data_IF_380305555849
#
_entry.id   IF_380305555849
#
_cell.length_a   1.000
_cell.length_b   1.000
_cell.length_c   1.000
_cell.angle_alpha   90.00
_cell.angle_beta   90.00
_cell.angle_gamma   90.00
#
_symmetry.space_group_name_H-M   'P 1'
#
loop_
_entity.id
_entity.type
_entity.pdbx_description
1 polymer ?
#
# COMPACT_ATOMS: atom_id res chain seq x y z
N UNK A 1 55.60 22.02 -9.40
CA UNK A 1 55.66 21.50 -11.21
C UNK A 1 55.29 20.23 -10.70
N UNK A 2 53.64 19.75 -10.37
CA UNK A 2 53.82 18.20 -10.61
C UNK A 2 53.23 18.11 -12.27
N UNK A 3 53.77 17.47 -12.99
CA UNK A 3 53.58 16.94 -14.12
C UNK A 3 52.27 15.71 -14.36
N UNK A 4 51.27 15.98 -14.65
CA UNK A 4 50.52 15.13 -14.83
C UNK A 4 50.32 14.71 -16.24
N UNK A 5 51.06 13.55 -16.30
CA UNK A 5 50.90 12.88 -16.88
C UNK A 5 50.05 11.97 -17.34
N UNK A 6 48.63 12.31 -18.07
CA UNK A 6 47.75 11.32 -18.41
C UNK A 6 48.37 10.83 -19.46
N UNK A 7 48.61 9.33 -18.70
CA UNK A 7 48.73 8.36 -19.73
C UNK A 7 47.99 8.20 -20.83
N UNK A 8 48.70 8.35 -22.03
CA UNK A 8 48.07 8.12 -23.25
C UNK A 8 47.17 6.77 -23.95
N UNK A 9 47.31 5.68 -22.66
CA UNK A 9 46.29 4.80 -22.31
C UNK A 9 45.11 4.70 -21.75
N UNK A 10 45.14 6.29 -20.58
CA UNK A 10 44.29 6.32 -19.79
C UNK A 10 43.01 7.15 -21.05
N UNK A 11 43.41 7.72 -21.74
CA UNK A 11 42.43 8.74 -22.91
C UNK A 11 41.49 7.85 -24.00
N UNK A 12 42.66 7.00 -24.26
CA UNK A 12 42.11 5.70 -25.34
C UNK A 12 41.37 4.27 -24.89
N UNK A 13 41.51 4.24 -23.71
CA UNK A 13 41.00 3.39 -22.78
C UNK A 13 39.34 4.15 -22.34
N UNK A 14 39.65 5.06 -21.87
CA UNK A 14 38.04 6.25 -21.67
C UNK A 14 37.09 5.95 -22.85
N UNK A 15 37.58 6.24 -24.06
CA UNK A 15 37.31 6.42 -25.51
C UNK A 15 36.80 4.89 -25.64
N UNK A 16 37.05 4.10 -25.77
CA UNK A 16 36.64 2.46 -25.86
C UNK A 16 35.62 1.96 -24.81
N UNK A 17 35.50 2.88 -23.48
CA UNK A 17 35.12 2.29 -22.60
C UNK A 17 33.67 3.03 -22.48
N UNK A 18 33.66 4.47 -23.15
CA UNK A 18 32.64 5.47 -23.65
C UNK A 18 31.16 5.17 -23.31
N UNK A 19 31.19 3.81 -24.47
CA UNK A 19 29.57 3.58 -24.13
C UNK A 19 29.21 2.66 -22.73
N UNK A 20 30.20 2.08 -21.81
CA UNK A 20 29.68 1.44 -21.05
C UNK A 20 29.66 2.57 -19.88
N UNK A 21 30.47 3.50 -19.50
CA UNK A 21 30.67 4.17 -18.60
C UNK A 21 29.51 5.39 -18.89
N UNK A 22 28.87 5.83 -19.80
CA UNK A 22 27.18 6.47 -20.20
C UNK A 22 25.90 5.39 -20.00
N UNK A 23 26.48 4.16 -20.32
CA UNK A 23 25.22 3.11 -19.75
C UNK A 23 25.27 3.16 -18.47
N UNK A 24 26.53 2.95 -17.28
CA UNK A 24 26.43 2.79 -15.95
C UNK A 24 25.71 4.02 -15.27
N UNK A 25 26.54 4.88 -15.82
CA UNK A 25 25.92 6.40 -15.41
C UNK A 25 24.52 6.23 -15.46
N UNK A 26 23.84 6.75 -16.98
CA UNK A 26 21.90 6.30 -17.16
C UNK A 26 21.74 4.93 -15.88
N UNK A 27 22.18 4.31 -16.16
CA UNK A 27 21.52 3.07 -15.05
C UNK A 27 21.33 3.83 -13.91
N UNK A 28 22.82 4.15 -12.78
CA UNK A 28 22.77 4.55 -11.69
C UNK A 28 21.61 5.86 -11.71
N UNK A 29 21.41 6.62 -12.25
CA UNK A 29 20.75 7.72 -12.02
C UNK A 29 19.33 7.43 -12.26
N UNK A 30 19.09 6.79 -13.06
CA UNK A 30 17.55 6.38 -13.75
C UNK A 30 17.24 4.84 -12.40
N UNK A 31 17.93 4.28 -12.35
CA UNK A 31 17.79 3.26 -11.02
C UNK A 31 17.10 4.27 -9.30
N UNK A 32 18.24 5.56 -9.35
CA UNK A 32 17.92 6.21 -7.97
C UNK A 32 17.01 7.12 -8.48
N UNK A 33 16.54 7.08 -9.55
CA UNK A 33 15.54 8.39 -9.71
C UNK A 33 14.02 7.55 -9.70
N UNK A 34 14.19 5.93 -10.53
CA UNK A 34 13.06 5.09 -9.79
C UNK A 34 12.84 4.75 -8.77
N UNK A 35 13.92 4.66 -8.27
CA UNK A 35 13.42 4.49 -6.30
C UNK A 35 12.86 4.91 -5.69
N UNK A 36 13.27 6.48 -5.78
CA UNK A 36 12.69 7.69 -5.59
C UNK A 36 11.20 7.80 -5.59
N UNK A 37 10.93 7.80 -7.26
CA UNK A 37 9.23 7.65 -7.40
C UNK A 37 8.63 7.07 -7.00
N UNK A 38 9.07 5.56 -7.18
CA UNK A 38 8.14 4.52 -6.39
C UNK A 38 7.79 4.27 -5.35
N UNK A 39 8.45 4.91 -4.29
CA UNK A 39 8.59 5.17 -3.14
C UNK A 39 7.14 6.21 -2.85
N UNK A 40 7.52 7.39 -3.53
CA UNK A 40 6.80 8.53 -3.84
C UNK A 40 5.17 8.12 -3.98
N UNK A 41 4.95 7.27 -5.16
CA UNK A 41 3.90 6.84 -5.82
C UNK A 41 3.46 5.57 -4.90
N UNK A 42 4.18 5.28 -4.42
CA UNK A 42 3.68 4.02 -3.21
C UNK A 42 2.95 4.53 -2.40
N UNK A 43 3.59 5.27 -1.17
CA UNK A 43 2.97 6.25 -0.25
C UNK A 43 1.59 6.91 -0.44
N UNK A 44 1.74 7.71 -1.81
CA UNK A 44 0.60 8.53 -1.92
C UNK A 44 -0.50 7.12 -2.56
N UNK A 45 -0.06 6.16 -3.13
CA UNK A 45 -1.87 5.25 -3.34
C UNK A 45 -2.08 4.53 -1.85
N UNK A 46 -0.77 4.53 -0.52
CA UNK A 46 -1.57 3.62 0.24
C UNK A 46 -2.30 4.49 1.13
N UNK A 47 -1.64 5.21 1.14
CA UNK A 47 -2.53 6.82 1.88
C UNK A 47 -4.20 6.59 1.10
N UNK A 48 -4.14 6.71 -0.02
CA UNK A 48 -5.26 6.78 -0.93
C UNK A 48 -6.10 5.59 -0.59
N UNK A 49 -6.13 4.08 -0.39
CA UNK A 49 -6.48 2.75 -0.17
C UNK A 49 -6.48 2.91 1.55
N UNK A 50 -5.49 3.53 1.73
CA UNK A 50 -6.04 3.62 3.50
C UNK A 50 -6.88 3.97 3.92
N UNK A 51 -7.52 5.42 3.21
CA UNK A 51 -8.57 5.93 3.71
C UNK A 51 -9.82 5.44 3.14
N UNK A 52 -9.93 4.56 1.87
CA UNK A 52 -10.97 3.59 1.03
C UNK A 52 -11.59 3.00 2.69
N UNK A 53 -10.47 2.05 3.26
CA UNK A 53 -10.09 1.03 4.41
C UNK A 53 -10.74 1.35 5.57
N UNK A 54 -10.38 3.05 5.84
CA UNK A 54 -10.92 3.04 7.20
C UNK A 54 -12.01 3.61 7.35
N UNK A 55 -12.64 4.25 5.97
CA UNK A 55 -14.03 4.39 6.14
C UNK A 55 -15.22 3.28 6.68
N UNK A 56 -14.32 2.39 5.96
CA UNK A 56 -15.13 1.28 6.10
C UNK A 56 -15.19 0.65 7.45
N UNK A 57 -14.35 0.25 8.14
CA UNK A 57 -13.83 0.33 9.31
C UNK A 57 -14.52 1.38 10.84
N UNK A 58 -14.74 2.37 10.31
CA UNK A 58 -14.72 3.65 11.30
C UNK A 58 -17.01 3.26 10.95
N UNK A 59 -16.94 3.00 9.51
CA UNK A 59 -18.24 3.00 9.56
C UNK A 59 -19.18 1.46 10.38
N UNK A 60 -18.35 0.57 10.49
CA UNK A 60 -18.78 -0.60 11.24
C UNK A 60 -18.58 -0.33 13.07
N UNK A 61 -17.84 0.75 13.14
CA UNK A 61 -17.35 1.07 14.75
C UNK A 61 -18.50 1.43 14.85
N UNK A 62 -18.83 2.88 14.30
CA UNK A 62 -20.28 3.95 14.71
C UNK A 62 -21.53 2.68 14.59
N UNK A 63 -21.69 2.02 13.31
CA UNK A 63 -22.92 1.02 13.67
C UNK A 63 -22.85 0.03 15.44
N UNK A 64 -21.85 -0.79 14.98
CA UNK A 64 -21.42 -1.24 16.53
C UNK A 64 -21.82 -1.01 17.71
N UNK A 65 -21.07 0.76 17.88
CA UNK A 65 -21.62 1.61 18.90
C UNK A 65 -22.74 2.30 19.14
N UNK A 66 -23.60 2.53 17.97
CA UNK A 66 -25.12 2.58 18.42
C UNK A 66 -26.10 1.77 18.98
N UNK A 67 -25.81 0.36 18.18
CA UNK A 67 -26.46 -0.57 18.45
C UNK A 67 -25.79 -1.63 20.14
N UNK A 68 -24.69 -1.22 20.78
CA UNK A 68 -24.16 -1.64 21.92
C UNK A 68 -25.00 -0.46 23.04
N UNK A 69 -25.20 1.07 22.45
CA UNK A 69 -25.68 1.60 23.43
C UNK A 69 -27.42 1.41 23.13
N UNK A 70 -28.23 1.08 22.45
CA UNK A 70 -29.39 0.57 22.11
C UNK A 70 -30.13 -0.95 22.63
N UNK A 71 -29.02 -1.49 22.71
CA UNK A 71 -28.94 -2.87 23.23
C UNK A 71 -29.06 -3.30 24.90
N UNK A 72 -28.07 -2.35 25.79
CA UNK A 72 -27.50 -2.42 26.74
C UNK A 72 -28.94 -2.63 27.69
N UNK A 73 -29.74 -1.79 27.63
CA UNK A 73 -31.62 -1.49 28.32
C UNK A 73 -31.96 -2.95 28.12
N UNK A 74 -31.94 -4.00 27.19
CA UNK A 74 -32.39 -5.11 26.85
C UNK A 74 -32.21 -6.23 27.82
N UNK A 75 -33.65 -6.41 28.49
CA UNK A 75 -33.79 -8.42 28.43
C UNK A 75 -34.20 -8.74 27.76
N UNK A 76 -34.16 -9.31 26.66
CA UNK A 76 -34.34 -9.92 25.68
C UNK A 76 -32.88 -10.74 25.54
N UNK A 77 -33.00 -12.22 25.25
CA UNK A 77 -31.41 -13.11 24.96
C UNK A 77 -31.81 -13.23 23.81
N UNK A 78 -32.62 -12.73 22.49
CA UNK A 78 -32.02 -12.79 21.08
C UNK A 78 -30.89 -11.06 21.65
N UNK A 79 -31.26 -10.32 21.90
CA UNK A 79 -30.86 -8.87 21.92
C UNK A 79 -29.33 -8.73 22.91
N UNK A 80 -29.38 -10.05 23.47
CA UNK A 80 -28.02 -9.90 24.69
C UNK A 80 -26.60 -10.70 24.03
N UNK A 81 -27.83 -11.78 22.60
CA UNK A 81 -26.37 -12.44 21.93
C UNK A 81 -26.14 -11.03 20.27
N UNK A 82 -27.10 -10.18 20.11
CA UNK A 82 -26.57 -9.36 19.33
C UNK A 82 -25.60 -7.98 20.07
N UNK A 83 -25.83 -7.84 21.30
CA UNK A 83 -25.12 -7.07 21.79
C UNK A 83 -23.61 -7.68 22.36
N UNK A 84 -23.62 -8.90 22.51
CA UNK A 84 -22.26 -9.60 22.45
C UNK A 84 -21.48 -9.73 20.74
N UNK A 85 -22.30 -9.95 19.76
CA UNK A 85 -21.95 -9.92 18.37
C UNK A 85 -20.81 -8.54 17.89
N UNK A 86 -21.80 -7.76 18.37
CA UNK A 86 -21.45 -5.65 18.50
C UNK A 86 -20.26 -5.15 19.23
N UNK A 87 -20.25 -6.00 20.76
CA UNK A 87 -19.12 -6.09 20.86
C UNK A 87 -17.67 -6.45 21.09
N UNK A 88 -18.34 -7.87 20.49
CA UNK A 88 -16.86 -8.80 19.80
C UNK A 88 -16.49 -8.05 18.46
N UNK A 89 -17.62 -7.15 17.81
CA UNK A 89 -16.84 -6.33 16.60
C UNK A 89 -16.02 -4.80 17.25
N UNK A 90 -16.72 -4.64 18.01
CA UNK A 90 -15.80 -3.36 18.30
C UNK A 90 -14.13 -3.95 19.04
N UNK A 91 -14.24 -4.98 19.69
CA UNK A 91 -12.94 -5.85 20.05
C UNK A 91 -11.84 -6.13 18.59
N UNK A 92 -12.62 -6.54 17.76
CA UNK A 92 -11.58 -6.72 16.22
C UNK A 92 -11.13 -5.31 15.98
N UNK A 93 -12.16 -4.02 16.08
CA UNK A 93 -12.19 -2.95 15.32
C UNK A 93 -11.03 -2.48 16.16
N UNK A 94 -11.19 -2.52 17.35
CA UNK A 94 -9.48 -1.69 18.91
C UNK A 94 -8.58 -2.48 18.33
N UNK A 95 -8.71 -3.68 18.04
CA UNK A 95 -7.11 -4.51 17.74
C UNK A 95 -7.01 -4.08 16.53
N UNK A 96 -7.48 -3.40 15.38
CA UNK A 96 -6.97 -3.37 14.05
C UNK A 96 -5.58 -2.24 14.20
N UNK A 97 -4.78 -2.31 13.74
CA UNK A 97 -3.65 -1.16 13.88
C UNK A 97 -3.94 0.00 13.18
N UNK A 98 -4.01 1.18 14.10
CA UNK A 98 -4.17 2.72 13.55
C UNK A 98 -2.29 3.25 13.21
N UNK A 99 -1.70 2.80 13.48
CA UNK A 99 -0.53 3.68 12.98
C UNK A 99 0.43 2.56 12.01
N UNK A 100 0.80 3.09 10.93
CA UNK A 100 1.76 2.51 9.94
C UNK A 100 3.19 2.95 10.62
N UNK A 101 3.77 1.83 11.04
CA UNK A 101 5.38 1.56 11.35
C UNK A 101 6.33 2.24 10.39
N UNK A 102 6.10 2.86 9.79
CA UNK A 102 6.92 3.34 8.32
C UNK A 102 8.80 3.28 9.34
N UNK A 103 9.57 2.12 8.50
CA UNK A 103 10.89 1.61 9.63
C UNK A 103 11.57 3.30 8.94
N UNK A 104 11.48 4.07 8.47
CA UNK A 104 12.40 5.16 7.96
C UNK A 104 11.81 6.42 8.15
N UNK A 105 11.29 7.24 8.84
CA UNK A 105 10.84 9.25 9.11
C UNK A 105 12.55 9.66 8.35
N UNK A 106 11.84 9.86 7.05
CA UNK A 106 12.85 11.05 6.41
C UNK A 106 14.05 10.99 6.19
N UNK A 107 14.99 10.06 6.33
CA UNK A 107 16.34 9.62 5.77
C UNK A 107 16.35 9.90 4.45
N UNK A 108 17.51 10.68 4.19
CA UNK A 108 18.08 10.70 3.00
C UNK A 108 18.20 8.95 2.15
N UNK A 109 17.47 9.06 0.91
CA UNK A 109 17.23 7.93 0.42
C UNK A 109 19.18 7.13 -0.40
N UNK A 110 19.96 8.21 -0.66
CA UNK A 110 21.64 7.59 -0.72
C UNK A 110 22.22 6.75 0.42
N UNK A 111 21.38 6.77 1.12
CA UNK A 111 22.17 5.93 2.38
C UNK A 111 21.41 4.54 2.62
N UNK A 112 21.52 3.68 1.62
CA UNK A 112 21.05 2.35 1.38
C UNK A 112 21.81 1.27 2.11
N UNK A 113 22.19 1.81 3.32
CA UNK A 113 22.94 0.66 3.95
C UNK A 113 22.63 -0.78 4.19
N UNK A 114 22.93 -2.21 4.05
CA UNK A 114 22.40 -3.55 3.91
C UNK A 114 21.54 -3.41 5.10
N UNK A 115 21.97 -2.91 6.62
CA UNK A 115 21.32 -3.46 7.61
C UNK A 115 19.50 -2.04 7.58
N UNK A 116 19.57 -1.19 6.72
CA UNK A 116 18.78 -0.57 6.77
C UNK A 116 17.63 -1.59 6.14
N UNK A 117 17.91 -1.72 4.80
CA UNK A 117 17.14 -2.96 3.71
C UNK A 117 16.55 -4.10 5.17
N UNK A 118 18.00 -4.67 5.51
CA UNK A 118 17.02 -6.23 6.54
C UNK A 118 16.21 -5.49 7.77
N UNK A 119 16.29 -3.91 8.51
CA UNK A 119 15.40 -3.69 8.90
C UNK A 119 14.00 -3.59 8.41
N UNK A 120 14.07 -2.93 7.28
CA UNK A 120 12.79 -2.58 6.55
C UNK A 120 12.25 -4.22 6.23
N UNK A 121 12.91 -5.36 5.82
CA UNK A 121 12.48 -6.72 5.64
C UNK A 121 11.80 -7.41 6.49
N UNK A 122 12.59 -7.00 7.84
CA UNK A 122 12.43 -7.24 9.19
C UNK A 122 11.23 -6.94 9.83
N UNK A 123 11.09 -5.15 9.37
CA UNK A 123 9.71 -4.92 10.15
C UNK A 123 8.41 -5.21 8.58
N UNK A 124 8.70 -5.51 7.56
CA UNK A 124 7.46 -5.95 6.81
C UNK A 124 7.43 -7.40 7.70
N UNK A 125 8.44 -8.39 7.62
CA UNK A 125 7.79 -9.73 7.82
C UNK A 125 7.19 -9.49 9.58
N UNK A 126 7.04 -8.68 10.09
CA UNK A 126 6.32 -8.53 11.72
C UNK A 126 4.99 -7.73 11.65
N UNK A 127 5.10 -7.29 10.22
CA UNK A 127 3.65 -6.44 10.11
C UNK A 127 2.59 -7.52 10.13
N UNK A 128 1.30 -6.99 10.76
CA UNK A 128 0.56 -7.53 11.26
C UNK A 128 -0.40 -7.93 9.46
N UNK A 129 -1.13 -9.31 9.48
CA UNK A 129 -1.90 -9.61 8.52
C UNK A 129 -3.29 -8.19 8.37
N UNK A 130 -3.09 -7.34 7.76
CA UNK A 130 -4.65 -6.58 7.54
C UNK A 130 -5.31 -7.48 6.80
N UNK A 131 -5.13 -7.93 5.62
CA UNK A 131 -6.26 -8.31 4.63
C UNK A 131 -7.34 -9.73 6.06
N UNK A 132 -5.96 -10.53 7.06
CA UNK A 132 -6.88 -11.17 7.55
C UNK A 132 -8.15 -10.47 8.67
N UNK A 133 -7.51 -9.39 8.92
CA UNK A 133 -8.16 -8.73 10.29
C UNK A 133 -9.33 -8.00 9.48
N UNK A 134 -9.30 -7.02 8.91
CA UNK A 134 -10.10 -7.04 7.73
C UNK A 134 -11.35 -7.64 7.59
N UNK A 135 -11.41 -9.14 6.92
CA UNK A 135 -11.90 -10.15 6.70
C UNK A 135 -12.69 -10.32 7.91
N UNK A 136 -12.10 -10.38 9.01
CA UNK A 136 -12.77 -11.23 10.45
C UNK A 136 -13.56 -10.25 10.64
N UNK A 137 -13.48 -8.74 10.53
CA UNK A 137 -14.08 -7.32 10.77
C UNK A 137 -15.56 -7.63 9.89
N UNK A 138 -15.27 -8.01 8.69
CA UNK A 138 -16.17 -7.56 7.81
C UNK A 138 -17.59 -9.27 8.06
N UNK A 139 -16.56 -9.95 8.10
CA UNK A 139 -17.48 -11.53 8.75
C UNK A 139 -18.32 -11.45 9.76
N UNK A 140 -17.70 -10.34 11.15
CA UNK A 140 -18.72 -10.56 12.10
C UNK A 140 -19.45 -9.29 12.21
N UNK A 141 -18.98 -8.57 11.24
CA UNK A 141 -20.46 -7.38 10.54
C UNK A 141 -21.54 -7.66 10.34
N UNK A 142 -21.23 -8.97 9.27
CA UNK A 142 -22.20 -9.60 8.66
C UNK A 142 -22.99 -10.63 9.98
N UNK A 143 -22.58 -10.82 10.17
CA UNK A 143 -23.40 -11.87 11.25
C UNK A 143 -23.79 -11.12 12.55
N UNK A 144 -23.30 -9.65 12.67
CA UNK A 144 -24.37 -8.72 13.48
C UNK A 144 -25.57 -8.07 12.51
N UNK A 145 -25.77 -8.15 11.37
CA UNK A 145 -26.44 -7.53 10.57
C UNK A 145 -27.75 -8.68 10.63
N UNK A 146 -27.47 -9.89 10.75
CA UNK A 146 -27.88 -10.87 10.42
C UNK A 146 -29.02 -11.09 11.91
N UNK A 147 -28.26 -10.52 12.81
CA UNK A 147 -28.78 -10.95 14.38
C UNK A 147 -29.74 -9.85 14.75
N UNK A 148 -29.17 -8.98 13.78
CA UNK A 148 -30.41 -7.72 14.07
C UNK A 148 -31.65 -7.88 12.96
N UNK A 149 -31.56 -8.91 12.49
CA UNK A 149 -32.49 -8.28 10.83
C UNK A 149 -32.31 -7.03 9.91
N UNK A 150 -31.31 -6.46 10.03
CA UNK A 150 -31.01 -5.33 8.67
C UNK A 150 -30.04 -5.60 7.61
N UNK A 151 -30.61 -5.07 6.62
CA UNK A 151 -29.33 -5.54 5.68
C UNK A 151 -28.16 -4.98 5.88
N UNK A 152 -26.91 -5.31 5.27
CA UNK A 152 -25.69 -4.85 5.14
C UNK A 152 -25.95 -3.51 4.08
N UNK A 153 -25.54 -2.32 4.40
CA UNK A 153 -25.59 -1.28 2.93
C UNK A 153 -23.82 -1.51 2.80
N UNK A 154 -22.83 -1.36 3.73
CA UNK A 154 -21.92 -0.82 2.98
C UNK A 154 -21.03 -1.59 1.70
N UNK A 155 -21.16 -0.93 1.15
CA UNK A 155 -19.98 -1.56 0.03
C UNK A 155 -18.77 -1.05 0.18
N UNK A 156 -18.20 -2.91 0.93
CA UNK A 156 -16.41 -3.04 0.72
C UNK A 156 -15.83 -2.56 -0.04
N UNK A 157 -14.89 -2.01 0.30
CA UNK A 157 -13.69 -0.94 -0.24
C UNK A 157 -13.41 -2.16 -1.38
N UNK A 158 -12.98 -2.00 -2.62
CA UNK A 158 -12.93 -3.24 -4.25
C UNK A 158 -11.63 -3.62 -3.56
N UNK A 159 -11.52 -4.89 -4.04
CA UNK A 159 -10.65 -6.14 -3.98
C UNK A 159 -9.71 -5.88 -5.00
N UNK A 160 -9.20 -3.89 -5.17
CA UNK A 160 -7.84 -4.26 -6.68
C UNK A 160 -6.95 -5.04 -5.69
N UNK A 161 -6.68 -5.97 -6.45
CA UNK A 161 -5.96 -7.11 -5.85
C UNK A 161 -6.16 -8.76 -6.85
N UNK A 162 -6.01 -9.23 -8.12
CA UNK A 162 -6.04 -10.15 -8.63
C UNK A 162 -7.07 -11.33 -8.57
N UNK A 163 -7.82 -9.88 -9.46
CA UNK A 163 -8.53 -10.97 -10.70
C UNK A 163 -8.69 -10.20 -12.01
N UNK A 164 -7.78 -10.82 -12.80
CA UNK A 164 -7.63 -10.25 -14.07
C UNK A 164 -8.46 -10.78 -15.35
N UNK A 165 -10.22 -10.11 -14.93
CA UNK A 165 -10.52 -10.50 -15.84
C UNK A 165 -12.40 -9.49 -15.61
N UNK A 166 -12.34 -8.03 -15.82
CA UNK A 166 -13.22 -8.04 -16.11
C UNK A 166 -13.12 -6.17 -16.68
N UNK A 167 -14.29 -6.46 -17.97
CA UNK A 167 -14.42 -5.72 -18.85
C UNK A 167 -14.77 -4.22 -18.67
N UNK A 168 -13.83 -3.38 -18.39
CA UNK A 168 -14.24 -2.20 -18.19
C UNK A 168 -13.36 -1.20 -18.11
N UNK A 169 -11.95 -0.70 -18.71
CA UNK A 169 -10.99 0.11 -18.82
C UNK A 169 -11.93 1.52 -19.32
N UNK A 170 -12.24 2.42 -18.56
CA UNK A 170 -12.51 3.83 -18.54
C UNK A 170 -11.12 4.72 -18.65
N UNK A 171 -10.50 4.91 -19.66
CA UNK A 171 -9.54 5.65 -20.43
C UNK A 171 -9.31 6.59 -19.43
N UNK A 172 -8.13 6.53 -18.13
CA UNK A 172 -7.34 8.02 -17.65
C UNK A 172 -6.46 8.43 -18.27
N UNK A 173 -6.75 9.48 -18.88
CA UNK A 173 -5.70 10.30 -19.76
C UNK A 173 -4.50 10.63 -18.93
N UNK A 174 -3.37 9.48 -18.84
CA UNK A 174 -2.39 10.37 -18.46
C UNK A 174 -2.00 11.67 -18.30
N UNK A 175 -1.28 12.57 -17.77
CA UNK A 175 -0.92 13.89 -17.81
C UNK A 175 0.09 13.67 -19.17
N UNK A 176 -0.07 14.80 -19.74
CA UNK A 176 0.86 15.12 -21.32
C UNK A 176 2.35 15.18 -20.78
N UNK A 177 3.62 14.06 -21.01
CA UNK A 177 4.64 14.33 -20.90
C UNK A 177 5.01 14.23 -22.47
N UNK A 178 5.81 15.18 -22.88
CA UNK A 178 6.40 15.67 -24.65
C UNK A 178 6.42 14.27 -25.57
N UNK A 179 6.40 13.14 -24.77
CA UNK A 179 6.45 12.28 -25.98
C UNK A 179 5.85 11.37 -25.88
N UNK A 180 4.72 11.04 -27.20
CA UNK A 180 3.66 10.51 -27.58
C UNK A 180 3.67 9.29 -27.37
N UNK A 181 3.43 8.35 -26.38
CA UNK A 181 2.81 6.72 -26.65
C UNK A 181 3.68 5.96 -27.70
N UNK A 182 4.51 5.27 -27.36
CA UNK A 182 5.54 4.33 -28.05
C UNK A 182 4.52 2.79 -27.54
N UNK A 183 4.04 2.64 -28.72
CA UNK A 183 3.48 1.47 -29.05
C UNK A 183 4.20 0.04 -28.24
N UNK A 184 4.23 -0.41 -26.99
CA UNK A 184 4.91 -1.93 -26.69
C UNK A 184 4.57 -2.74 -27.18
N UNK A 185 3.18 -3.45 -27.84
CA UNK A 185 2.77 -4.18 -28.55
C UNK A 185 3.95 -4.74 -29.71
N UNK A 186 4.50 -3.66 -30.15
CA UNK A 186 5.45 -3.46 -31.75
C UNK A 186 7.18 -4.45 -31.39
N UNK A 187 7.18 -4.44 -30.17
CA UNK A 187 8.64 -5.38 -29.22
C UNK A 187 8.14 -6.15 -29.51
N UNK A 188 8.31 -7.18 -30.39
CA UNK A 188 8.64 -8.78 -30.27
C UNK A 188 9.81 -9.31 -29.44
N UNK A 189 9.31 -8.97 -27.97
CA UNK A 189 9.93 -9.88 -27.15
C UNK A 189 9.82 -11.63 -27.30
#
# INVERSE_FOLDING_TARGET
MTDIAMDGDDLFDGAINLESGFYETGYAEGHAHGQLHGLFEGRQLGQEKAWELWEEVGFYEGFAGVWCAKLASSSSRKEAKSLAHAQTLLGLITAFPATNPTPVPDAPLDNDTPELAAAREAAAAAAPDLPAMLSAIRARYRLLCTSLGTRPRLVTAAKDGTDGAGEGAGVVEGIEGPMKGVDTRQLRF
#
